data_IF_114297941856
#
_entry.id   IF_114297941856
#
_cell.length_a   1.000
_cell.length_b   1.000
_cell.length_c   1.000
_cell.angle_alpha   90.00
_cell.angle_beta   90.00
_cell.angle_gamma   90.00
#
_symmetry.space_group_name_H-M   'P 1'
#
loop_
_entity.id
_entity.type
_entity.pdbx_description
1 polymer ?
#
# COMPACT_ATOMS: atom_id res chain seq x y z
N UNK A 1 -2.87 18.31 2.48
CA UNK A 1 -1.74 17.64 2.84
C UNK A 1 -1.56 16.52 3.50
N UNK A 2 -0.97 14.95 3.39
CA UNK A 2 -1.26 13.74 3.57
C UNK A 2 -0.14 13.28 4.23
N UNK A 3 -0.85 12.57 5.43
CA UNK A 3 0.43 12.59 6.47
C UNK A 3 0.44 10.52 6.19
N UNK A 4 1.31 9.81 5.84
CA UNK A 4 0.78 8.36 6.62
C UNK A 4 1.88 7.37 7.33
N UNK A 5 1.90 7.13 8.84
CA UNK A 5 1.86 5.85 9.69
C UNK A 5 1.93 5.15 10.18
N UNK A 6 3.00 4.68 10.17
CA UNK A 6 2.98 2.73 10.81
C UNK A 6 1.94 2.86 11.44
N UNK A 7 1.46 1.77 11.51
CA UNK A 7 0.46 1.21 13.04
C UNK A 7 0.80 -0.11 12.50
N UNK A 8 0.73 -0.86 14.20
CA UNK A 8 0.20 -2.07 14.79
C UNK A 8 -1.27 -2.73 14.04
N UNK A 9 -1.25 -4.24 13.80
CA UNK A 9 -2.48 -4.92 13.35
C UNK A 9 -3.24 -4.75 13.90
N UNK A 10 -3.47 -4.73 15.53
CA UNK A 10 -4.54 -4.09 15.88
C UNK A 10 -5.15 -2.67 15.95
N UNK A 11 -4.37 -1.78 15.06
CA UNK A 11 -5.38 -0.61 14.91
C UNK A 11 -5.59 -0.94 13.83
N UNK A 12 -5.92 -1.77 12.92
CA UNK A 12 -6.46 -1.95 12.13
C UNK A 12 -7.95 -2.08 12.01
N UNK A 13 -8.69 -2.45 10.61
CA UNK A 13 -10.30 -2.42 11.18
C UNK A 13 -10.59 -3.85 10.91
N UNK A 14 -11.29 -4.61 11.45
CA UNK A 14 -11.74 -6.04 11.51
C UNK A 14 -11.88 -6.48 10.03
N UNK A 15 -11.66 -7.23 9.58
CA UNK A 15 -11.18 -8.77 10.25
C UNK A 15 -10.13 -8.41 10.29
N UNK A 16 -8.85 -7.23 10.23
CA UNK A 16 -8.03 -7.23 9.65
C UNK A 16 -7.04 -7.75 11.18
N UNK A 17 -7.53 -6.36 11.97
CA UNK A 17 -7.00 -6.53 13.18
C UNK A 17 -7.02 -7.23 14.09
N UNK A 18 -7.12 -8.48 13.76
CA UNK A 18 -7.29 -9.88 14.79
C UNK A 18 -6.02 -11.22 13.86
N UNK A 19 -5.22 -10.36 12.46
CA UNK A 19 -4.28 -10.99 12.14
C UNK A 19 -2.86 -10.46 12.40
N UNK A 20 -2.19 -11.44 13.14
CA UNK A 20 -1.02 -10.96 13.34
C UNK A 20 0.03 -11.29 12.39
N UNK A 21 0.07 -11.78 11.81
CA UNK A 21 1.08 -11.64 10.79
C UNK A 21 0.97 -10.20 9.85
N UNK A 22 -0.40 -9.22 10.09
CA UNK A 22 -0.23 -7.97 8.69
C UNK A 22 0.66 -6.90 9.32
N UNK A 23 0.86 -6.09 8.30
CA UNK A 23 1.45 -4.90 9.22
C UNK A 23 0.32 -3.52 8.23
N UNK A 24 0.60 -2.24 8.61
CA UNK A 24 -0.38 -1.53 8.12
C UNK A 24 0.15 -0.13 8.24
N UNK A 25 -0.09 0.61 7.37
CA UNK A 25 -0.34 2.07 7.16
C UNK A 25 -2.11 3.23 7.35
N UNK A 26 -1.89 4.28 7.91
CA UNK A 26 -3.01 5.05 8.52
C UNK A 26 -2.60 6.46 7.57
N UNK A 27 -3.29 6.86 6.84
CA UNK A 27 -3.36 8.26 6.54
C UNK A 27 -4.43 9.33 7.52
N UNK A 28 -3.50 10.26 7.29
CA UNK A 28 -4.44 11.26 7.88
C UNK A 28 -4.01 12.59 6.96
N UNK A 29 -5.32 13.47 6.79
CA UNK A 29 -5.28 14.43 6.50
C UNK A 29 -5.13 16.01 7.40
N UNK A 30 -3.39 16.41 7.02
CA UNK A 30 -2.95 16.89 8.35
C UNK A 30 -3.88 18.69 8.18
N UNK A 31 -4.78 18.95 7.07
CA UNK A 31 -5.92 19.78 7.48
C UNK A 31 -6.59 20.04 8.47
N UNK A 32 -6.98 18.96 8.99
CA UNK A 32 -7.90 18.54 10.20
C UNK A 32 -8.12 17.52 10.85
N UNK A 33 -6.44 16.19 10.66
CA UNK A 33 -6.28 15.43 11.67
C UNK A 33 -6.90 14.14 11.56
N UNK A 34 -8.14 14.31 10.28
CA UNK A 34 -8.77 12.99 10.16
C UNK A 34 -8.32 12.06 9.24
N UNK A 35 -8.62 11.18 9.81
CA UNK A 35 -8.32 9.80 8.84
C UNK A 35 -8.42 9.43 8.02
N UNK A 36 -7.81 9.35 6.67
CA UNK A 36 -8.47 9.52 5.71
C UNK A 36 -8.29 8.07 4.65
N UNK A 37 -7.40 6.93 5.23
CA UNK A 37 -7.63 5.93 4.64
C UNK A 37 -6.60 5.23 5.33
N UNK A 38 -6.57 4.15 5.13
CA UNK A 38 -5.33 3.02 5.85
C UNK A 38 -5.20 1.50 4.79
N UNK A 39 -4.08 0.95 4.85
CA UNK A 39 -3.84 -0.14 3.87
C UNK A 39 -3.47 -1.08 4.61
N UNK A 40 -3.14 -2.31 4.89
CA UNK A 40 -2.53 -4.10 5.40
C UNK A 40 -2.14 -4.51 4.31
N UNK A 41 -0.62 -5.16 5.07
CA UNK A 41 0.27 -5.82 4.34
C UNK A 41 0.64 -6.97 4.74
N UNK A 42 1.29 -7.69 4.57
CA UNK A 42 2.20 -9.07 5.11
C UNK A 42 3.28 -9.05 4.40
N UNK A 43 4.74 -9.53 4.54
CA UNK A 43 5.87 -9.56 4.16
C UNK A 43 6.06 -11.32 4.12
N UNK A 44 6.55 -12.00 3.29
CA UNK A 44 6.62 -13.21 3.49
C UNK A 44 8.34 -13.71 2.25
N UNK A 45 9.24 -13.41 3.12
CA UNK A 45 10.64 -13.82 2.85
C UNK A 45 10.12 -12.42 2.00
N UNK A 46 11.43 -12.83 0.55
CA UNK A 46 11.72 -11.28 -0.65
C UNK A 46 10.53 -11.01 -1.12
N UNK A 47 9.37 -11.59 -0.72
CA UNK A 47 8.14 -10.59 -1.29
C UNK A 47 6.75 -10.49 -0.14
N UNK A 48 5.90 -9.96 -0.76
CA UNK A 48 5.31 -8.99 -0.10
C UNK A 48 3.92 -9.23 -0.02
N UNK A 49 2.62 -9.00 -0.04
CA UNK A 49 1.09 -9.25 -0.40
C UNK A 49 0.38 -7.59 0.07
N UNK A 50 -0.12 -6.77 -0.70
CA UNK A 50 -0.43 -5.74 -0.04
C UNK A 50 -2.17 -6.19 -0.27
N UNK A 51 -2.48 -6.68 1.03
CA UNK A 51 -4.10 -7.36 1.21
C UNK A 51 -5.45 -6.92 0.86
N UNK A 52 -5.22 -5.14 2.00
CA UNK A 52 -6.08 -4.54 1.85
C UNK A 52 -5.89 -3.05 1.51
N UNK A 53 -6.79 -1.92 0.75
CA UNK A 53 -6.57 -0.60 0.79
C UNK A 53 -7.61 -0.22 0.86
N UNK A 54 -7.55 1.37 1.56
CA UNK A 54 -9.07 2.13 1.58
C UNK A 54 -9.00 3.18 1.67
N UNK A 55 -9.71 4.05 1.25
CA UNK A 55 -9.52 5.64 1.00
C UNK A 55 -10.81 6.09 1.39
N UNK A 56 -10.88 7.38 1.42
CA UNK A 56 -12.15 7.71 1.59
C UNK A 56 -12.30 8.27 0.04
N UNK A 57 -13.37 8.48 -0.23
CA UNK A 57 -14.57 8.94 -1.62
C UNK A 57 -12.89 8.23 -2.41
N UNK A 58 -12.57 7.04 -2.17
CA UNK A 58 -11.69 6.18 -3.18
C UNK A 58 -10.64 7.32 -4.13
N UNK A 59 -10.04 8.38 -2.86
CA UNK A 59 -9.53 8.65 -3.38
C UNK A 59 -8.07 8.43 -4.06
N UNK A 60 -7.40 8.89 -4.80
CA UNK A 60 -6.48 8.22 -5.74
C UNK A 60 -4.95 8.96 -4.90
N UNK A 61 -4.99 10.31 -4.54
CA UNK A 61 -4.16 9.86 -3.95
C UNK A 61 -3.39 9.35 -2.89
N UNK A 62 -4.56 9.30 -1.90
CA UNK A 62 -4.55 8.74 -0.54
C UNK A 62 -4.14 7.64 -1.03
N UNK A 63 -4.55 6.49 -1.80
CA UNK A 63 -4.27 5.39 -2.46
C UNK A 63 -2.84 4.96 -2.38
N UNK A 64 -2.63 5.85 -3.88
CA UNK A 64 -1.03 5.95 -4.06
C UNK A 64 -0.13 6.14 -2.72
N UNK A 65 -0.31 6.79 -2.09
CA UNK A 65 0.41 7.34 -0.39
C UNK A 65 0.23 6.21 0.31
N UNK A 66 -0.57 5.40 0.62
CA UNK A 66 -0.92 4.11 1.27
C UNK A 66 0.23 2.84 0.43
N UNK A 67 -0.22 2.56 -1.20
CA UNK A 67 0.58 1.69 -1.91
C UNK A 67 2.22 2.08 -1.52
N UNK A 68 3.19 3.20 -1.70
CA UNK A 68 3.97 3.60 -1.79
C UNK A 68 4.39 3.35 0.04
N UNK A 69 3.91 3.72 0.63
CA UNK A 69 4.34 3.37 2.43
C UNK A 69 4.70 1.90 2.63
N UNK A 70 3.40 0.94 1.93
CA UNK A 70 4.06 -0.32 2.20
C UNK A 70 5.21 -0.49 1.15
N UNK A 71 5.25 -0.18 0.04
CA UNK A 71 6.29 -0.68 -0.77
C UNK A 71 7.71 -0.10 0.14
N UNK A 72 7.57 0.88 0.48
CA UNK A 72 8.63 1.48 1.26
C UNK A 72 9.08 0.49 2.78
N UNK A 73 8.07 0.33 2.77
CA UNK A 73 8.61 -0.44 4.47
C UNK A 73 8.89 -1.80 4.04
N UNK A 74 8.22 -2.85 2.91
CA UNK A 74 9.19 -3.87 2.16
C UNK A 74 10.55 -3.86 1.57
N UNK A 75 10.58 -2.24 0.85
CA UNK A 75 12.56 -2.27 -0.04
C UNK A 75 13.06 -2.15 1.67
N UNK A 76 13.28 -1.35 2.79
CA UNK A 76 13.88 -1.24 3.67
C UNK A 76 14.21 -2.28 4.39
N UNK A 77 13.24 -3.48 4.35
CA UNK A 77 13.27 -4.83 4.79
C UNK A 77 13.85 -5.55 3.83
N UNK A 78 14.57 -5.80 2.97
CA UNK A 78 15.14 -6.11 1.43
C UNK A 78 14.21 -7.36 1.12
N UNK A 79 12.61 -6.62 0.91
CA UNK A 79 11.81 -7.27 0.07
C UNK A 79 11.99 -7.15 -1.09
N UNK A 80 11.56 -7.49 -2.50
CA UNK A 80 11.37 -6.94 -3.82
C UNK A 80 10.63 -7.16 -4.33
N UNK A 81 9.49 -7.86 -4.36
CA UNK A 81 9.11 -8.15 -5.03
C UNK A 81 7.10 -8.09 -4.16
N UNK A 82 6.52 -7.30 -5.08
CA UNK A 82 4.99 -6.87 -4.67
C UNK A 82 4.18 -7.51 -4.91
N UNK A 83 2.90 -7.98 -4.35
CA UNK A 83 1.66 -8.78 -5.18
C UNK A 83 0.70 -7.67 -4.59
N UNK A 84 -0.13 -7.22 -5.53
CA UNK A 84 -1.48 -6.46 -5.20
C UNK A 84 -2.57 -7.41 -4.94
N UNK A 85 -3.31 -7.28 -3.80
CA UNK A 85 -4.31 -8.19 -3.83
C UNK A 85 -5.65 -7.52 -3.32
N UNK A 86 -5.40 -6.15 -2.97
CA UNK A 86 -6.70 -5.54 -2.48
C UNK A 86 -7.32 -5.51 -3.86
N UNK A 87 -9.22 -5.22 -3.61
CA UNK A 87 -9.84 -4.91 -4.61
C UNK A 87 -9.92 -3.78 -4.64
N UNK A 88 -9.76 -2.67 -3.80
CA UNK A 88 -9.46 -1.23 -4.00
C UNK A 88 -8.29 -0.99 -4.71
N UNK A 89 -8.53 0.05 -5.33
CA UNK A 89 -6.92 0.89 -5.98
C UNK A 89 -6.53 0.19 -6.54
N UNK A 90 -7.22 -0.84 -7.71
CA UNK A 90 -6.19 -1.33 -8.74
C UNK A 90 -6.11 -0.74 -9.88
N UNK A 91 -6.62 0.38 -10.14
CA UNK A 91 -6.23 1.32 -11.65
C UNK A 91 -5.36 1.77 -11.04
N UNK A 92 -4.99 2.53 -9.32
CA UNK A 92 -3.86 3.47 -8.91
C UNK A 92 -2.47 2.38 -9.13
N UNK A 93 -2.37 1.16 -8.47
CA UNK A 93 -2.00 0.27 -8.56
C UNK A 93 -0.94 0.37 -10.03
N UNK A 94 -1.81 0.23 -11.27
CA UNK A 94 -1.63 -0.31 -12.28
C UNK A 94 -0.40 1.03 -13.08
N UNK A 95 -1.26 1.65 -12.27
CA UNK A 95 -0.44 3.57 -12.74
C UNK A 95 0.62 3.76 -12.45
N UNK A 96 0.84 3.10 -10.48
CA UNK A 96 2.20 2.64 -10.42
C UNK A 96 2.83 1.81 -10.82
N UNK A 97 2.83 1.13 -11.83
CA UNK A 97 3.31 0.03 -12.85
C UNK A 97 3.50 -1.81 -12.48
N UNK A 98 2.02 -2.00 -11.20
CA UNK A 98 2.12 -3.33 -11.22
C UNK A 98 0.99 -3.79 -12.78
N UNK A 99 1.70 -4.99 -13.10
CA UNK A 99 1.43 -5.94 -14.46
C UNK A 99 0.80 -7.28 -13.59
N UNK A 100 -0.93 -7.78 -14.33
CA UNK A 100 -1.09 -8.60 -14.29
C UNK A 100 -0.25 -9.77 -14.60
N UNK A 101 0.02 -11.17 -13.81
CA UNK A 101 0.77 -11.77 -14.05
C UNK A 101 -0.04 -13.10 -13.45
N UNK A 102 -0.72 -13.66 -14.51
CA UNK A 102 -1.61 -14.92 -14.49
C UNK A 102 -2.44 -14.72 -13.19
N UNK A 103 -3.35 -13.46 -13.29
CA UNK A 103 -4.50 -13.48 -12.35
C UNK A 103 -3.90 -12.37 -11.29
N UNK A 104 -2.69 -12.10 -10.84
CA UNK A 104 -2.27 -11.21 -9.89
C UNK A 104 -1.55 -9.80 -10.32
N UNK A 105 -1.82 -9.08 -9.57
CA UNK A 105 -0.85 -7.57 -10.25
C UNK A 105 0.52 -7.90 -9.45
N UNK A 106 1.71 -7.76 -10.15
CA UNK A 106 2.37 -7.90 -8.86
C UNK A 106 4.18 -7.01 -9.62
N UNK A 107 4.80 -6.49 -9.43
CA UNK A 107 5.85 -5.58 -9.39
C UNK A 107 6.88 -5.74 -8.57
N UNK A 108 8.39 -5.62 -8.94
CA UNK A 108 9.45 -5.61 -8.82
C UNK A 108 9.62 -3.72 -7.25
N UNK A 109 9.54 -3.85 -6.31
CA UNK A 109 9.30 -2.68 -5.43
C UNK A 109 10.28 -1.27 -5.94
N UNK A 110 11.83 -1.66 -6.31
CA UNK A 110 12.36 -0.71 -6.87
C UNK A 110 12.06 0.07 -8.33
N UNK A 111 11.31 -0.76 -8.97
CA UNK A 111 11.12 -0.36 -10.29
C UNK A 111 9.36 0.81 -9.86
N UNK A 112 8.51 0.04 -8.79
CA UNK A 112 7.32 0.34 -8.45
C UNK A 112 7.81 2.00 -7.55
N UNK A 113 8.81 1.74 -6.71
CA UNK A 113 8.98 3.32 -6.35
C UNK A 113 9.47 4.47 -7.38
N UNK A 114 10.27 3.95 -8.01
CA UNK A 114 11.23 4.74 -8.93
C UNK A 114 9.87 5.13 -10.18
N UNK A 115 9.40 4.28 -10.77
CA UNK A 115 8.39 4.42 -11.72
C UNK A 115 7.47 5.66 -11.62
N UNK A 116 6.86 5.96 -10.36
CA UNK A 116 5.82 6.97 -10.06
C UNK A 116 6.55 8.16 -10.51
N UNK A 117 8.16 8.12 -10.08
CA UNK A 117 8.54 9.56 -9.69
C UNK A 117 8.81 9.83 -11.74
N UNK A 118 9.39 8.98 -12.10
CA UNK A 118 8.98 8.93 -14.24
C UNK A 118 7.92 9.38 -14.51
N UNK A 119 6.83 9.09 -14.04
CA UNK A 119 5.79 9.38 -15.30
C UNK A 119 5.10 10.94 -14.37
N UNK A 120 6.30 11.87 -14.09
CA UNK A 120 5.92 13.09 -13.52
C UNK A 120 6.77 13.85 -15.23
N UNK A 121 7.30 13.25 -15.42
CA UNK A 121 7.46 13.80 -16.79
C UNK A 121 6.45 13.89 -18.02
#
# INVERSE_FOLDING_TARGET
MLKFVPVDFKELKNPYSEDSTLCGYVGYDLTDNSKCGECAFRLNGYSMEIIFVEAADNDAETIEGLIRSALNYGGNRSVYIANYKADAGIDVAVLLGFEDENGVLTGDIPTLLKGSCCKGK
#
